data_IF_670366319467
#
_entry.id   IF_670366319467
#
_cell.length_a   1.000
_cell.length_b   1.000
_cell.length_c   1.000
_cell.angle_alpha   90.00
_cell.angle_beta   90.00
_cell.angle_gamma   90.00
#
_symmetry.space_group_name_H-M   'P 1'
#
loop_
_entity.id
_entity.type
_entity.pdbx_description
1 polymer ?
#
# COMPACT_ATOMS: atom_id res chain seq x y z
N UNK A 1 9.67 -3.19 -35.62
CA UNK A 1 10.11 -4.33 -35.74
C UNK A 1 10.62 -4.23 -34.20
N UNK A 2 11.29 -4.18 -33.05
CA UNK A 2 11.82 -4.15 -32.14
C UNK A 2 13.13 -5.17 -32.03
N UNK A 3 14.34 -4.69 -31.89
CA UNK A 3 15.50 -5.47 -32.06
C UNK A 3 15.60 -6.58 -33.04
N UNK A 4 15.34 -6.32 -34.13
CA UNK A 4 15.54 -6.89 -35.17
C UNK A 4 14.74 -8.09 -35.45
N UNK A 5 13.41 -8.14 -34.41
CA UNK A 5 12.66 -9.48 -34.61
C UNK A 5 11.19 -8.92 -35.30
N UNK A 6 10.64 -9.39 -35.67
CA UNK A 6 9.29 -9.42 -36.69
C UNK A 6 8.46 -9.25 -34.92
N UNK A 7 7.86 -8.52 -35.05
CA UNK A 7 6.64 -8.43 -33.70
C UNK A 7 5.25 -7.97 -34.49
N UNK A 8 4.38 -9.04 -34.22
CA UNK A 8 2.92 -8.44 -34.51
C UNK A 8 2.26 -7.85 -33.15
N UNK A 9 1.47 -6.63 -32.83
CA UNK A 9 1.32 -6.49 -31.77
C UNK A 9 -0.52 -6.51 -31.87
N UNK A 10 -0.99 -7.00 -31.18
CA UNK A 10 -2.42 -7.09 -30.70
C UNK A 10 -3.11 -6.11 -29.42
N UNK A 11 -3.62 -5.75 -30.13
CA UNK A 11 -4.71 -4.58 -29.31
C UNK A 11 -5.96 -4.87 -28.76
N UNK A 12 -6.13 -5.42 -27.42
CA UNK A 12 -7.80 -5.50 -27.18
C UNK A 12 -8.14 -4.32 -25.87
N UNK A 13 -8.97 -4.17 -26.06
CA UNK A 13 -9.94 -3.24 -24.59
C UNK A 13 -10.88 -3.98 -24.00
N UNK A 14 -10.53 -3.88 -22.96
CA UNK A 14 -11.03 -4.84 -21.90
C UNK A 14 -12.43 -4.05 -21.40
N UNK A 15 -13.49 -4.26 -21.30
CA UNK A 15 -15.51 -3.96 -20.72
C UNK A 15 -15.56 -4.88 -20.14
N UNK A 16 -16.45 -4.56 -19.46
CA UNK A 16 -17.51 -5.06 -18.26
C UNK A 16 -16.74 -6.15 -17.23
N UNK A 17 -15.47 -6.25 -17.25
CA UNK A 17 -14.59 -7.21 -16.24
C UNK A 17 -13.36 -6.61 -15.90
N UNK A 18 -12.70 -7.16 -14.66
CA UNK A 18 -11.25 -6.38 -14.00
C UNK A 18 -9.68 -7.40 -15.14
N UNK A 19 -8.82 -5.88 -14.89
CA UNK A 19 -7.80 -5.97 -15.77
C UNK A 19 -7.28 -7.79 -15.82
N UNK A 20 -6.90 -7.93 -14.31
CA UNK A 20 -6.36 -8.83 -14.12
C UNK A 20 -6.73 -10.49 -14.34
N UNK A 21 -8.28 -10.61 -14.10
CA UNK A 21 -8.71 -11.71 -14.74
C UNK A 21 -9.25 -12.05 -16.03
N UNK A 22 -9.02 -10.92 -16.91
CA UNK A 22 -9.06 -10.56 -18.35
C UNK A 22 -7.87 -11.36 -18.86
N UNK A 23 -6.48 -10.77 -18.22
CA UNK A 23 -5.18 -11.21 -18.28
C UNK A 23 -4.82 -13.23 -17.76
N UNK A 24 -5.27 -13.24 -16.87
CA UNK A 24 -5.22 -14.77 -16.89
C UNK A 24 -5.89 -15.61 -17.69
N UNK A 25 -7.02 -15.36 -18.25
CA UNK A 25 -7.53 -15.79 -19.46
C UNK A 25 -6.75 -15.79 -20.44
N UNK A 26 -6.12 -14.75 -21.17
CA UNK A 26 -5.45 -14.43 -22.05
C UNK A 26 -4.02 -15.38 -22.17
N UNK A 27 -3.42 -15.47 -21.10
CA UNK A 27 -2.63 -16.22 -20.20
C UNK A 27 -2.77 -17.73 -20.42
N UNK A 28 -4.15 -18.28 -20.18
CA UNK A 28 -4.09 -19.57 -20.47
C UNK A 28 -4.74 -20.22 -21.53
N UNK A 29 -5.03 -18.88 -22.44
CA UNK A 29 -5.51 -19.64 -24.39
C UNK A 29 -3.59 -19.63 -24.62
N UNK A 30 -2.94 -18.61 -24.44
CA UNK A 30 -1.60 -18.27 -25.22
C UNK A 30 -1.11 -19.33 -24.42
N UNK A 31 -0.74 -20.16 -23.25
CA UNK A 31 -0.41 -21.35 -23.03
C UNK A 31 -0.92 -22.56 -23.54
N UNK A 32 -1.24 -22.75 -24.61
CA UNK A 32 -2.24 -23.75 -25.08
C UNK A 32 -0.77 -24.04 -26.10
N UNK A 33 -0.32 -25.01 -26.49
CA UNK A 33 1.11 -24.97 -27.50
C UNK A 33 1.08 -25.12 -29.31
N UNK A 34 -0.72 -25.09 -29.20
CA UNK A 34 -1.29 -25.31 -30.67
C UNK A 34 -1.26 -23.78 -31.02
N UNK A 35 -1.10 -22.72 -30.05
CA UNK A 35 -1.59 -21.39 -30.77
C UNK A 35 -0.21 -20.53 -31.08
N UNK A 36 1.05 -21.05 -30.39
CA UNK A 36 2.14 -19.72 -30.77
C UNK A 36 3.03 -21.21 -31.48
N UNK A 37 3.60 -21.03 -32.76
CA UNK A 37 4.25 -21.96 -33.95
C UNK A 37 5.81 -22.02 -32.63
N UNK A 38 6.27 -22.55 -33.34
CA UNK A 38 7.69 -23.09 -32.90
C UNK A 38 9.08 -21.78 -33.34
N UNK A 39 9.22 -21.36 -31.96
CA UNK A 39 10.27 -19.84 -32.09
C UNK A 39 8.94 -18.33 -31.78
N UNK A 40 7.91 -18.87 -31.52
CA UNK A 40 7.30 -17.49 -30.99
C UNK A 40 7.54 -17.51 -29.67
N UNK A 41 7.06 -16.08 -29.16
CA UNK A 41 7.22 -15.82 -27.96
C UNK A 41 6.06 -14.36 -27.92
N UNK A 42 5.69 -14.89 -26.59
CA UNK A 42 5.07 -13.31 -26.78
C UNK A 42 5.05 -12.27 -25.15
N UNK A 43 4.93 -11.32 -25.46
CA UNK A 43 5.09 -10.22 -24.13
C UNK A 43 3.63 -9.49 -24.22
N UNK A 44 3.24 -9.15 -22.79
CA UNK A 44 1.91 -8.89 -22.43
C UNK A 44 2.65 -7.29 -21.82
N UNK A 45 1.94 -6.53 -22.65
CA UNK A 45 2.66 -4.95 -22.86
C UNK A 45 1.29 -4.03 -22.16
N UNK A 46 1.55 -2.66 -22.60
CA UNK A 46 0.23 -1.73 -22.26
C UNK A 46 0.07 -1.44 -20.50
N UNK A 47 -1.14 -1.59 -20.00
CA UNK A 47 -1.54 -1.34 -18.90
C UNK A 47 -1.33 -1.91 -17.92
N UNK A 48 -1.65 -3.55 -18.57
CA UNK A 48 -1.31 -4.68 -17.64
C UNK A 48 0.48 -4.53 -16.88
N UNK A 49 1.31 -4.27 -18.15
CA UNK A 49 2.91 -4.28 -17.72
C UNK A 49 3.18 -3.21 -16.76
N UNK A 50 2.65 -1.64 -16.61
CA UNK A 50 2.80 -0.68 -16.00
C UNK A 50 2.36 -1.04 -14.49
N UNK A 51 1.14 -1.54 -14.57
CA UNK A 51 0.55 -2.05 -13.10
C UNK A 51 1.42 -2.76 -12.48
N UNK A 52 2.03 -3.45 -13.54
CA UNK A 52 3.03 -4.87 -12.64
C UNK A 52 4.20 -4.28 -11.67
N UNK A 53 4.52 -3.14 -13.13
CA UNK A 53 5.85 -2.70 -12.56
C UNK A 53 5.65 -1.79 -11.57
N UNK A 54 4.57 -1.02 -11.27
CA UNK A 54 4.05 -0.27 -10.26
C UNK A 54 4.19 -1.03 -9.02
N UNK A 55 3.43 -2.49 -8.95
CA UNK A 55 2.96 -2.84 -7.78
C UNK A 55 4.41 -3.26 -7.08
N UNK A 56 5.55 -3.89 -8.03
CA UNK A 56 7.12 -4.47 -7.23
C UNK A 56 7.46 -3.68 -7.21
N UNK A 57 7.04 -2.23 -7.77
CA UNK A 57 7.68 -0.67 -6.79
C UNK A 57 7.50 -0.86 -5.73
N UNK A 58 6.08 -0.50 -6.02
CA UNK A 58 5.57 -0.31 -4.55
C UNK A 58 5.88 -1.44 -3.25
N UNK A 59 5.94 -2.98 -3.32
CA UNK A 59 5.88 -3.67 -2.65
C UNK A 59 7.45 -3.57 -2.28
N UNK A 60 7.97 -3.55 -3.06
CA UNK A 60 9.98 -3.10 -2.61
C UNK A 60 10.12 -2.15 -1.66
N UNK A 61 9.58 -0.95 -2.06
CA UNK A 61 9.41 0.60 -1.14
C UNK A 61 8.95 0.25 0.18
N UNK A 62 7.85 -0.29 -0.05
CA UNK A 62 7.30 -0.64 1.42
C UNK A 62 8.14 -1.48 2.05
N UNK A 63 8.51 -2.95 1.59
CA UNK A 63 9.80 -3.22 2.10
C UNK A 63 10.95 -2.59 3.49
N UNK A 64 11.70 -2.02 2.03
CA UNK A 64 12.34 -0.91 2.46
C UNK A 64 12.25 -0.21 3.05
N UNK A 65 10.67 0.37 3.26
CA UNK A 65 10.03 1.60 4.65
C UNK A 65 10.15 0.83 5.91
N UNK A 66 9.54 -0.36 6.12
CA UNK A 66 9.30 -1.21 6.94
C UNK A 66 10.75 -1.61 7.54
N UNK A 67 11.81 -2.14 6.69
CA UNK A 67 13.44 -2.65 6.94
C UNK A 67 13.92 -0.74 7.69
N UNK A 68 13.13 -0.09 7.58
CA UNK A 68 14.38 1.40 7.80
C UNK A 68 13.65 1.58 9.06
N UNK A 69 12.07 1.60 9.56
CA UNK A 69 11.70 2.46 10.25
C UNK A 69 11.34 0.98 11.60
N UNK A 70 11.45 0.08 11.24
CA UNK A 70 11.12 -1.22 12.27
C UNK A 70 12.73 -0.67 13.44
N UNK A 71 13.69 -0.65 12.98
CA UNK A 71 14.92 -0.47 13.64
C UNK A 71 14.39 0.63 14.63
N UNK A 72 14.44 1.94 13.93
CA UNK A 72 14.26 3.34 13.90
C UNK A 72 13.51 3.17 15.37
N UNK A 73 12.49 2.93 15.33
CA UNK A 73 11.66 2.41 16.41
C UNK A 73 11.43 1.89 17.65
N UNK A 74 12.61 0.65 16.85
CA UNK A 74 13.30 0.00 18.39
C UNK A 74 14.47 1.02 19.34
N UNK A 75 14.83 1.69 18.33
CA UNK A 75 16.24 2.42 18.48
C UNK A 75 15.33 3.60 19.98
N UNK A 76 14.32 3.93 19.34
CA UNK A 76 13.68 5.23 19.90
C UNK A 76 12.83 5.29 21.11
N UNK A 77 11.98 3.67 21.22
CA UNK A 77 11.25 3.61 21.82
C UNK A 77 11.79 2.32 22.92
N UNK A 78 13.12 1.93 22.71
CA UNK A 78 13.55 0.57 23.26
C UNK A 78 12.38 -0.41 24.17
N UNK A 79 11.26 -0.70 23.08
CA UNK A 79 10.26 -1.51 23.40
C UNK A 79 9.74 -1.96 22.82
N UNK A 80 9.76 -3.60 22.14
CA UNK A 80 9.55 -4.00 20.78
C UNK A 80 8.09 -3.92 20.64
N UNK A 81 7.11 -3.84 21.63
CA UNK A 81 5.46 -3.76 21.61
C UNK A 81 5.30 -2.69 21.10
N UNK A 82 6.22 -0.97 21.51
CA UNK A 82 5.46 -0.07 21.27
C UNK A 82 5.78 0.01 19.17
N UNK A 83 6.84 -0.43 18.73
CA UNK A 83 7.25 -0.90 17.31
C UNK A 83 6.28 -1.31 17.02
N UNK A 84 5.85 -2.60 17.41
CA UNK A 84 4.95 -3.54 16.66
C UNK A 84 3.43 -3.02 16.53
N UNK A 85 3.14 -2.03 17.45
CA UNK A 85 1.64 -1.24 17.28
C UNK A 85 2.16 0.15 16.52
N UNK A 86 3.00 0.31 16.40
CA UNK A 86 3.02 1.91 15.55
C UNK A 86 3.15 0.87 14.03
N UNK A 87 3.76 -0.53 13.76
CA UNK A 87 3.59 -0.86 12.26
C UNK A 87 2.63 -1.21 12.04
N UNK A 88 1.83 -2.43 13.24
CA UNK A 88 0.21 -2.85 12.91
C UNK A 88 -0.63 -1.74 12.56
N UNK A 89 -0.78 -0.19 13.27
CA UNK A 89 -1.76 0.43 12.28
C UNK A 89 -1.63 0.80 11.19
N UNK A 90 -0.28 0.79 9.85
CA UNK A 90 -0.85 1.14 8.37
C UNK A 90 -1.18 -0.47 7.75
N UNK A 91 -0.79 -1.07 8.23
CA UNK A 91 -1.49 -2.55 8.66
C UNK A 91 -3.24 -2.69 8.49
N UNK A 92 -3.67 -2.34 9.17
CA UNK A 92 -5.40 -2.23 9.52
C UNK A 92 -6.13 -0.99 8.81
N UNK A 93 -5.15 0.04 8.29
CA UNK A 93 -5.57 0.98 7.62
C UNK A 93 -5.89 0.49 5.83
N UNK A 94 -4.79 -0.46 5.59
CA UNK A 94 -4.57 -1.21 4.09
C UNK A 94 -5.58 -1.81 4.36
N UNK A 95 -5.84 -3.19 4.95
CA UNK A 95 -7.10 -3.76 5.67
C UNK A 95 -8.65 -2.92 4.51
N UNK A 96 -8.59 -1.58 5.39
CA UNK A 96 -9.71 -0.97 5.50
C UNK A 96 -9.85 -0.33 3.85
N UNK A 97 -8.51 -0.10 3.46
CA UNK A 97 -8.92 0.39 1.91
C UNK A 97 -9.56 -0.81 1.22
N UNK A 98 -9.05 -1.76 1.04
CA UNK A 98 -9.41 -3.28 0.58
C UNK A 98 -10.96 -3.55 0.52
N UNK A 99 -11.35 -3.11 2.15
CA UNK A 99 -13.03 -3.19 2.52
C UNK A 99 -13.78 -2.24 1.22
N UNK A 100 -13.04 -1.02 1.21
CA UNK A 100 -13.68 -0.14 0.70
C UNK A 100 -13.72 -0.07 -0.27
N UNK A 101 -12.55 -0.65 -1.66
CA UNK A 101 -12.27 -0.95 -2.59
C UNK A 101 -13.65 -2.36 -3.12
N UNK A 102 -13.57 -3.29 -2.20
CA UNK A 102 -14.76 -4.02 -2.72
C UNK A 102 -16.03 -3.58 -2.20
N UNK A 103 -16.58 -2.86 -1.01
CA UNK A 103 -17.67 -2.50 -0.45
C UNK A 103 -18.27 -1.69 -1.99
N UNK A 104 -17.15 -0.79 -2.79
CA UNK A 104 -17.52 -0.28 -3.86
C UNK A 104 -17.55 -0.45 -5.53
N UNK A 105 -16.88 -2.06 -5.50
CA UNK A 105 -17.18 -2.36 -6.31
C UNK A 105 -15.80 -1.69 -7.43
N UNK A 106 -14.94 -1.21 -6.66
CA UNK A 106 -13.89 -0.38 -7.80
C UNK A 106 -12.54 -1.46 -7.19
N UNK A 107 -12.15 -1.73 -9.02
CA UNK A 107 -11.12 -2.53 -9.37
C UNK A 107 -9.62 -2.25 -8.17
N UNK A 108 -8.94 -2.96 -8.05
CA UNK A 108 -7.44 -1.85 -7.59
C UNK A 108 -6.71 -1.79 -8.96
N UNK A 109 -6.73 -0.15 -8.80
CA UNK A 109 -5.76 0.07 -10.11
C UNK A 109 -4.44 1.04 -9.98
N UNK A 110 -3.98 1.79 -10.20
CA UNK A 110 -2.19 2.25 -10.17
C UNK A 110 -3.01 3.69 -9.44
N UNK A 111 -4.61 4.11 -9.34
CA UNK A 111 -4.32 5.05 -8.64
C UNK A 111 -4.93 4.94 -7.24
N UNK A 112 -5.41 4.09 -7.54
CA UNK A 112 -6.34 3.35 -5.83
C UNK A 112 -4.66 2.57 -5.20
N UNK A 113 -3.75 2.40 -5.74
CA UNK A 113 -2.34 1.95 -5.17
C UNK A 113 -1.46 3.17 -4.23
N UNK A 114 -2.03 4.19 -5.43
CA UNK A 114 -1.07 5.53 -4.83
C UNK A 114 -1.79 6.16 -3.37
N UNK A 115 -2.87 5.68 -3.48
CA UNK A 115 -3.97 6.20 -2.36
C UNK A 115 -3.65 5.53 -1.12
N UNK A 116 -3.44 4.29 -1.45
CA UNK A 116 -3.25 3.09 -0.36
C UNK A 116 -2.05 3.29 -0.06
N UNK A 117 -0.90 3.82 -0.90
CA UNK A 117 0.56 3.99 0.03
C UNK A 117 0.59 5.66 0.90
N UNK A 118 -0.44 6.60 0.28
CA UNK A 118 -0.53 8.12 0.57
C UNK A 118 -1.14 7.70 1.97
N UNK A 119 -2.04 7.06 2.54
CA UNK A 119 -2.55 6.40 3.35
C UNK A 119 -2.03 5.92 4.62
N UNK A 120 -1.16 4.81 4.15
CA UNK A 120 -0.34 4.18 4.83
C UNK A 120 0.47 5.01 5.76
N UNK A 121 0.89 6.21 4.55
CA UNK A 121 2.20 6.80 4.83
C UNK A 121 1.66 7.70 6.40
N UNK A 122 0.26 8.62 6.54
CA UNK A 122 -0.20 9.05 7.36
C UNK A 122 -0.68 8.24 8.30
N UNK A 123 -0.84 7.40 8.24
CA UNK A 123 -1.55 6.57 9.47
C UNK A 123 -0.15 6.22 10.23
N UNK A 124 1.12 5.77 9.62
CA UNK A 124 2.07 5.82 10.49
C UNK A 124 2.23 7.11 11.19
N UNK A 125 2.83 8.08 10.67
CA UNK A 125 2.91 9.21 10.96
C UNK A 125 2.19 9.83 12.24
N UNK A 126 0.75 9.18 11.92
CA UNK A 126 -0.15 9.69 13.60
C UNK A 126 0.10 8.84 14.51
N UNK A 127 0.44 7.55 13.99
CA UNK A 127 0.63 6.16 15.18
C UNK A 127 1.57 7.19 15.60
N UNK A 128 3.05 7.30 15.56
CA UNK A 128 4.29 7.35 15.82
C UNK A 128 3.96 8.47 16.21
N UNK A 129 3.44 9.80 16.38
CA UNK A 129 2.97 10.74 17.33
C UNK A 129 2.21 10.96 18.79
N UNK A 130 1.21 9.79 18.55
CA UNK A 130 0.13 9.30 19.14
C UNK A 130 1.18 8.83 20.60
N UNK A 131 1.88 7.49 19.77
CA UNK A 131 2.70 6.82 20.81
C UNK A 131 3.97 7.72 21.39
N UNK A 132 4.63 8.58 20.58
CA UNK A 132 5.23 9.52 21.53
C UNK A 132 4.80 10.53 22.41
N UNK A 133 3.47 11.07 22.36
CA UNK A 133 2.85 11.88 23.21
C UNK A 133 2.64 11.12 24.43
N UNK A 134 1.51 9.31 23.75
CA UNK A 134 1.68 8.78 25.46
C UNK A 134 2.61 8.54 26.42
N UNK A 135 3.79 7.92 25.57
CA UNK A 135 5.47 7.80 26.19
C UNK A 135 5.80 9.31 27.11
N UNK A 136 5.37 10.50 26.63
CA UNK A 136 5.81 11.77 27.38
C UNK A 136 4.71 12.02 28.37
N UNK A 137 3.37 11.76 28.68
CA UNK A 137 2.68 11.88 29.56
C UNK A 137 3.05 10.76 30.72
N UNK A 138 3.14 9.76 29.95
CA UNK A 138 3.37 8.56 31.29
C UNK A 138 4.90 8.52 31.74
N UNK A 139 5.82 9.05 31.44
CA UNK A 139 7.16 9.25 31.98
C UNK A 139 7.62 10.71 32.55
N UNK A 140 7.11 11.77 32.33
CA UNK A 140 7.24 12.63 32.61
C UNK A 140 6.29 13.66 34.25
N UNK A 141 4.62 13.25 33.35
CA UNK A 141 4.08 13.53 34.27
C UNK A 141 3.41 12.71 35.31
N UNK A 142 3.96 11.51 35.20
CA UNK A 142 3.65 10.60 36.36
C UNK A 142 1.83 9.83 36.08
N UNK A 143 1.39 10.21 34.85
CA UNK A 143 -0.18 9.95 34.96
C UNK A 143 -0.02 8.49 34.62
N UNK A 144 -1.35 7.92 35.06
CA UNK A 144 -1.58 6.43 34.40
C UNK A 144 -2.15 6.24 33.38
N UNK A 145 -1.58 4.86 33.00
CA UNK A 145 -1.38 4.72 31.24
C UNK A 145 -2.83 4.77 30.67
N UNK A 146 -4.33 4.57 31.44
CA UNK A 146 -5.31 5.12 30.74
C UNK A 146 -5.49 6.35 30.66
N UNK A 147 -5.24 7.23 31.90
CA UNK A 147 -5.31 8.80 31.43
C UNK A 147 -4.47 9.71 30.52
N UNK A 148 -2.84 9.31 30.24
CA UNK A 148 -2.46 8.81 29.23
C UNK A 148 -3.01 8.92 27.72
N UNK A 149 -3.40 7.97 27.59
CA UNK A 149 -4.15 7.32 26.52
C UNK A 149 -5.00 8.80 26.21
N UNK A 150 -5.83 8.99 26.87
CA UNK A 150 -6.84 9.64 26.63
C UNK A 150 -6.33 11.39 26.61
N UNK A 151 -5.48 11.50 27.52
CA UNK A 151 -4.76 12.82 27.60
C UNK A 151 -3.88 13.07 25.94
N UNK A 152 -3.08 12.00 25.67
CA UNK A 152 -2.48 12.13 24.21
C UNK A 152 -3.42 12.16 23.07
N UNK A 153 -4.62 11.21 23.15
CA UNK A 153 -5.44 11.80 22.27
C UNK A 153 -6.71 13.30 22.06
N UNK A 154 -6.82 13.63 23.28
CA UNK A 154 -7.10 15.06 23.03
C UNK A 154 -6.33 16.40 22.41
N UNK A 155 -4.46 15.57 23.06
CA UNK A 155 -3.57 16.73 22.74
C UNK A 155 -3.40 17.41 21.03
N UNK A 156 -3.36 15.74 20.89
CA UNK A 156 -2.97 15.25 19.35
C UNK A 156 -4.28 15.48 18.15
N UNK A 157 -5.55 15.08 18.65
CA UNK A 157 -6.81 15.73 17.91
C UNK A 157 -7.17 16.59 16.52
N UNK A 158 -6.49 17.99 17.81
CA UNK A 158 -6.40 18.86 16.57
C UNK A 158 -5.20 18.82 15.53
N UNK A 159 -4.19 18.98 15.59
CA UNK A 159 -2.97 18.06 14.25
C UNK A 159 -3.42 17.67 13.58
N UNK A 160 -4.05 16.22 14.16
CA UNK A 160 -4.40 15.40 13.12
C UNK A 160 -5.73 15.19 12.26
N UNK A 161 -6.47 16.47 13.10
CA UNK A 161 -7.81 16.33 12.43
C UNK A 161 -7.22 17.49 10.79
N UNK A 162 -6.31 18.77 11.76
CA UNK A 162 -6.07 19.68 10.34
C UNK A 162 -5.03 18.46 9.23
N UNK A 163 -4.33 17.74 9.75
CA UNK A 163 -3.71 16.99 8.65
C UNK A 163 -4.75 16.08 7.94
N UNK A 164 -5.31 15.44 8.41
CA UNK A 164 -6.34 14.80 7.50
C UNK A 164 -7.19 14.93 6.68
N UNK A 165 -7.98 16.71 7.24
CA UNK A 165 -8.96 17.62 6.25
C UNK A 165 -8.25 17.88 5.08
N UNK A 166 -6.89 18.10 5.11
CA UNK A 166 -5.83 18.93 4.27
C UNK A 166 -5.57 17.47 3.82
N UNK A 167 -5.56 16.62 3.74
CA UNK A 167 -5.30 15.79 2.76
C UNK A 167 -6.70 14.82 1.88
N UNK A 168 -7.55 15.22 2.75
CA UNK A 168 -9.09 15.07 1.13
C UNK A 168 -9.40 16.43 0.70
N UNK A 169 -9.01 17.45 0.88
CA UNK A 169 -9.26 18.34 -0.18
C UNK A 169 -8.26 18.84 -1.19
#
# INVERSE_FOLDING_TARGET
SENLKRMVAVTGRISGRDLGSAIADVKQVLAQPALLGAGAYYTLGGLYQQQQIAFQGLMTVFAAAVALVFPLLLFLYERFRFAAVILAMPLLAAGTVFIGLWATGIELNITSMMGMTMIVGIVTEVAIFYVSEYHLLCDREAMTPAEALVAAGANRLRPIAMTTIAAIL
#
